data_IF_433892460864
#
_entry.id   IF_433892460864
#
_cell.length_a   1.000
_cell.length_b   1.000
_cell.length_c   1.000
_cell.angle_alpha   90.00
_cell.angle_beta   90.00
_cell.angle_gamma   90.00
#
_symmetry.space_group_name_H-M   'P 1'
#
loop_
_entity.id
_entity.type
_entity.pdbx_description
1 polymer ?
#
# COMPACT_ATOMS: atom_id res chain seq x y z
N UNK A 1 -29.63 -39.63 9.33
CA UNK A 1 -29.83 -38.36 9.59
C UNK A 1 -27.94 -38.07 9.68
N UNK A 2 -26.74 -39.29 9.75
CA UNK A 2 -25.66 -38.73 8.88
C UNK A 2 -25.37 -37.86 8.37
N UNK A 3 -26.08 -38.11 7.13
CA UNK A 3 -25.43 -37.63 5.64
C UNK A 3 -26.03 -35.67 5.50
N UNK A 4 -27.37 -35.47 6.36
CA UNK A 4 -27.65 -34.21 6.29
C UNK A 4 -27.03 -33.85 7.07
N UNK A 5 -25.89 -34.24 8.80
CA UNK A 5 -25.20 -33.68 9.53
C UNK A 5 -24.10 -33.20 9.39
N UNK A 6 -23.97 -34.29 7.86
CA UNK A 6 -22.33 -34.29 7.38
C UNK A 6 -22.22 -32.92 5.98
N UNK A 7 -23.45 -32.99 5.51
CA UNK A 7 -23.79 -31.91 4.32
C UNK A 7 -23.76 -30.20 5.02
N UNK A 8 -24.54 -30.15 6.24
CA UNK A 8 -24.69 -29.19 6.90
C UNK A 8 -23.04 -28.67 7.47
N UNK A 9 -22.64 -29.47 7.92
CA UNK A 9 -20.76 -29.44 8.38
C UNK A 9 -19.93 -28.45 7.44
N UNK A 10 -20.18 -29.65 5.98
CA UNK A 10 -19.34 -29.17 4.67
C UNK A 10 -19.76 -27.97 4.38
N UNK A 11 -21.17 -27.60 4.32
CA UNK A 11 -21.49 -25.74 4.09
C UNK A 11 -21.18 -25.08 5.46
N UNK A 12 -21.35 -24.91 6.76
CA UNK A 12 -20.60 -24.22 7.64
C UNK A 12 -19.05 -24.39 6.78
N UNK A 13 -18.42 -24.89 7.08
CA UNK A 13 -16.65 -24.59 6.22
C UNK A 13 -16.87 -24.14 5.61
N UNK A 14 -17.61 -24.29 4.30
CA UNK A 14 -17.24 -23.61 2.94
C UNK A 14 -17.56 -22.01 3.12
N UNK A 15 -18.60 -21.67 4.12
CA UNK A 15 -19.00 -20.28 4.36
C UNK A 15 -18.13 -19.72 5.25
N UNK A 16 -17.41 -20.50 6.39
CA UNK A 16 -16.37 -20.24 6.87
C UNK A 16 -15.15 -19.77 6.45
N UNK A 17 -14.80 -20.18 5.45
CA UNK A 17 -13.34 -20.13 4.54
C UNK A 17 -13.78 -19.01 3.48
N UNK A 18 -15.01 -18.61 3.04
CA UNK A 18 -15.47 -17.76 2.16
C UNK A 18 -15.32 -16.16 3.49
N UNK A 19 -15.57 -16.23 4.33
CA UNK A 19 -15.79 -14.79 5.63
C UNK A 19 -13.86 -15.02 5.51
N UNK A 20 -12.94 -15.50 5.55
CA UNK A 20 -11.49 -15.05 5.84
C UNK A 20 -11.12 -14.61 4.11
N UNK A 21 -11.69 -13.50 3.83
CA UNK A 21 -11.29 -12.62 2.89
C UNK A 21 -10.21 -11.59 3.05
N UNK A 22 -9.35 -12.59 2.91
CA UNK A 22 -7.54 -12.37 3.71
C UNK A 22 -7.58 -11.07 3.23
N UNK A 23 -7.57 -10.01 4.18
CA UNK A 23 -6.98 -7.69 4.19
C UNK A 23 -5.72 -8.16 3.48
N UNK A 24 -5.63 -8.16 2.00
CA UNK A 24 -4.29 -7.59 1.38
C UNK A 24 -3.57 -6.98 2.00
N UNK A 25 -3.97 -5.99 3.14
CA UNK A 25 -3.36 -4.99 3.75
C UNK A 25 -3.75 -4.73 4.82
N UNK A 26 -3.12 -4.47 5.93
CA UNK A 26 -3.35 -4.04 7.37
C UNK A 26 -3.90 -2.64 7.42
N UNK A 27 -3.86 -1.65 6.50
CA UNK A 27 -4.23 -0.46 6.12
C UNK A 27 -3.73 0.02 5.09
N UNK A 28 -4.71 0.93 4.58
CA UNK A 28 -4.91 1.64 3.25
C UNK A 28 -5.17 2.81 3.81
N UNK A 29 -4.01 3.99 2.97
CA UNK A 29 -4.31 5.28 2.71
C UNK A 29 -4.57 6.14 1.76
N UNK A 30 -5.26 6.57 1.10
CA UNK A 30 -5.75 7.33 -0.43
C UNK A 30 -4.89 8.66 -0.53
N UNK A 31 -4.13 8.52 -1.98
CA UNK A 31 -3.47 9.52 -2.25
C UNK A 31 -4.76 10.79 -2.70
N UNK A 32 -3.66 12.05 -2.98
CA UNK A 32 -4.99 13.03 -3.34
C UNK A 32 -5.79 12.39 -4.86
N UNK A 33 -5.30 11.54 -5.74
CA UNK A 33 -5.66 11.74 -6.96
C UNK A 33 -6.33 9.98 -7.24
N UNK A 34 -6.35 9.27 -5.48
CA UNK A 34 -6.56 7.94 -5.84
C UNK A 34 -6.21 7.24 -6.36
N UNK A 35 -5.13 7.09 -7.44
CA UNK A 35 -4.62 6.54 -8.61
C UNK A 35 -3.36 5.33 -7.14
N UNK A 36 -2.88 6.24 -6.61
CA UNK A 36 -2.05 5.46 -5.32
C UNK A 36 -2.68 5.19 -4.13
N UNK A 37 -2.25 4.41 -3.42
CA UNK A 37 -2.51 4.38 -2.12
C UNK A 37 -1.28 3.98 -1.16
N UNK A 38 -1.26 4.46 -0.06
CA UNK A 38 -0.35 4.03 1.10
C UNK A 38 -0.61 3.05 1.58
N UNK A 39 -0.05 1.84 1.54
CA UNK A 39 -0.77 0.65 2.25
C UNK A 39 0.67 0.26 3.28
N UNK A 40 -0.26 -0.39 4.12
CA UNK A 40 0.78 -0.76 5.72
C UNK A 40 0.38 -2.09 5.84
N UNK A 41 1.36 -2.86 6.14
CA UNK A 41 1.65 -4.34 6.12
C UNK A 41 2.66 -4.96 6.88
N UNK A 42 2.61 -5.44 8.04
CA UNK A 42 3.76 -5.98 8.91
C UNK A 42 4.38 -4.79 9.57
N UNK A 43 4.05 -3.72 10.18
CA UNK A 43 3.96 -2.78 10.69
C UNK A 43 5.33 -1.89 9.93
N UNK A 44 5.00 -2.57 8.47
CA UNK A 44 6.11 -1.10 7.24
C UNK A 44 5.06 -0.65 6.35
N UNK A 45 5.57 0.38 5.52
CA UNK A 45 5.11 1.09 4.39
C UNK A 45 5.51 0.54 3.02
N UNK A 46 4.40 1.47 2.28
CA UNK A 46 4.77 1.20 0.63
C UNK A 46 3.65 1.63 -0.06
N UNK A 47 4.10 2.24 -1.81
CA UNK A 47 3.35 3.00 -2.13
C UNK A 47 2.35 1.48 -3.02
N UNK A 48 0.88 1.70 -3.47
CA UNK A 48 0.33 0.71 -4.11
C UNK A 48 -0.43 1.28 -5.50
N UNK A 49 -0.66 0.78 -6.25
CA UNK A 49 -1.03 1.32 -8.03
C UNK A 49 -2.54 0.75 -7.77
N UNK A 50 -3.42 1.53 -7.74
CA UNK A 50 -4.70 0.70 -7.88
C UNK A 50 -5.69 0.40 -8.88
N UNK A 51 -4.56 1.21 -10.13
CA UNK A 51 -4.74 0.81 -11.58
C UNK A 51 -4.33 -0.39 -12.05
N UNK A 52 -3.19 -0.64 -11.55
CA UNK A 52 -1.94 -1.70 -12.07
C UNK A 52 -2.19 -2.50 -11.17
N UNK A 53 -2.92 -2.78 -10.26
CA UNK A 53 -2.87 -3.83 -8.99
C UNK A 53 -2.12 -3.87 -8.74
N UNK A 54 -1.24 -3.59 -8.24
CA UNK A 54 0.62 -3.99 -7.74
C UNK A 54 1.33 -2.70 -7.40
N UNK A 55 1.77 -3.48 -6.40
CA UNK A 55 2.84 -2.54 -5.76
C UNK A 55 4.15 -2.27 -6.35
N UNK A 56 4.11 -0.99 -6.20
CA UNK A 56 5.21 0.17 -6.26
C UNK A 56 6.43 0.11 -6.15
N UNK A 57 6.13 0.04 -4.49
CA UNK A 57 7.60 -0.18 -3.61
C UNK A 57 7.41 -1.11 -3.00
N UNK A 58 8.28 -2.35 -2.52
CA UNK A 58 8.37 -3.99 -2.16
C UNK A 58 7.86 -3.53 -0.58
N UNK A 59 7.31 -2.62 -0.20
CA UNK A 59 6.68 -2.79 1.16
C UNK A 59 8.23 -2.75 2.16
N UNK A 60 8.51 -1.30 2.00
CA UNK A 60 9.99 -1.72 3.54
C UNK A 60 10.26 -0.61 4.12
N UNK A 61 9.45 0.59 3.80
CA UNK A 61 9.51 1.91 5.14
C UNK A 61 9.17 1.23 6.23
N UNK A 62 9.79 2.10 7.50
CA UNK A 62 9.06 1.90 8.79
C UNK A 62 8.05 2.73 8.85
N UNK A 63 8.00 3.82 8.33
CA UNK A 63 6.46 5.01 8.34
C UNK A 63 6.87 5.86 7.13
N UNK A 64 6.03 6.16 5.88
CA UNK A 64 6.12 6.94 4.66
C UNK A 64 5.02 8.33 5.80
N UNK A 65 5.92 9.26 6.26
CA UNK A 65 4.88 10.72 6.24
C UNK A 65 4.81 11.65 4.77
N UNK A 66 3.94 12.63 5.32
CA UNK A 66 3.86 13.55 3.89
C UNK A 66 4.54 14.78 4.34
N UNK A 67 5.37 15.05 3.36
CA UNK A 67 6.86 15.67 3.80
C UNK A 67 6.19 17.21 2.74
N UNK A 68 5.57 17.18 2.12
CA UNK A 68 4.40 18.62 1.23
C UNK A 68 4.79 18.49 -0.11
N UNK A 69 4.24 19.34 -0.75
CA UNK A 69 4.31 19.84 -1.90
C UNK A 69 5.51 20.37 -2.65
N UNK A 70 5.91 20.20 -3.65
CA UNK A 70 7.22 20.55 -4.30
C UNK A 70 6.48 21.87 -5.70
N UNK A 71 7.13 22.21 -6.52
CA UNK A 71 6.90 22.74 -7.71
C UNK A 71 8.15 23.06 -8.27
N UNK A 72 7.82 22.91 -9.47
CA UNK A 72 9.66 23.21 -10.28
C UNK A 72 9.91 23.03 -11.52
N UNK A 73 9.59 23.92 -12.35
CA UNK A 73 9.23 24.29 -13.63
C UNK A 73 8.52 23.76 -14.68
N UNK A 74 7.28 24.41 -14.08
CA UNK A 74 5.77 23.85 -13.83
C UNK A 74 5.26 22.55 -13.53
N UNK A 75 6.15 21.58 -12.92
CA UNK A 75 5.86 20.52 -12.43
C UNK A 75 4.96 20.39 -11.13
N UNK A 76 4.15 19.61 -10.17
CA UNK A 76 3.77 19.83 -9.17
C UNK A 76 4.24 18.51 -8.81
N UNK A 77 4.88 18.33 -7.43
CA UNK A 77 4.95 16.66 -6.76
C UNK A 77 4.02 17.13 -5.42
N UNK A 78 3.77 15.76 -4.88
CA UNK A 78 3.45 14.72 -3.27
C UNK A 78 4.39 14.38 -3.47
N UNK A 79 4.85 14.72 -1.98
CA UNK A 79 6.07 13.83 -1.38
C UNK A 79 5.74 13.25 0.12
N UNK A 80 6.43 12.05 -0.04
CA UNK A 80 6.48 11.60 1.18
C UNK A 80 7.82 10.87 1.43
N UNK A 81 8.33 11.20 2.42
CA UNK A 81 9.62 10.59 3.08
C UNK A 81 9.30 9.47 4.78
N UNK A 82 10.30 8.74 4.45
CA UNK A 82 10.40 7.67 5.37
C UNK A 82 11.97 6.66 5.54
N UNK A 83 11.75 6.25 6.56
CA UNK A 83 12.55 5.74 7.07
C UNK A 83 13.17 4.24 6.76
N UNK A 84 13.77 3.67 6.76
CA UNK A 84 14.63 2.10 6.77
C UNK A 84 15.87 2.01 7.27
N UNK A 85 16.06 1.07 7.65
CA UNK A 85 17.57 0.49 8.77
C UNK A 85 18.60 1.40 8.48
N UNK A 86 19.08 1.37 7.33
CA UNK A 86 20.27 2.17 6.62
C UNK A 86 20.19 2.92 6.30
N UNK A 87 19.03 3.34 5.78
CA UNK A 87 18.77 4.68 4.45
C UNK A 87 17.19 5.02 5.03
N UNK A 88 16.96 6.41 4.36
CA UNK A 88 16.13 7.43 4.06
C UNK A 88 15.72 7.38 2.74
N UNK A 89 13.97 7.64 2.43
CA UNK A 89 13.70 7.18 1.39
C UNK A 89 12.60 8.50 0.95
N UNK A 90 12.61 8.73 -0.10
CA UNK A 90 11.34 10.18 -0.42
C UNK A 90 10.62 9.21 -1.77
N UNK A 91 9.55 9.20 -1.63
CA UNK A 91 8.51 9.08 -3.02
C UNK A 91 7.64 10.24 -3.35
N UNK A 92 8.08 10.58 -4.52
CA UNK A 92 6.96 11.12 -5.14
C UNK A 92 6.30 11.17 -6.07
N UNK A 93 5.03 11.90 -6.30
CA UNK A 93 3.69 11.56 -7.77
C UNK A 93 3.79 13.16 -8.12
N UNK A 94 4.12 12.95 -9.45
CA UNK A 94 3.92 14.22 -10.19
C UNK A 94 2.21 14.38 -10.45
N UNK A 95 2.15 15.70 -10.64
CA UNK A 95 0.53 15.56 -10.25
C UNK A 95 -0.27 15.53 -11.49
N UNK A 96 0.03 15.71 -12.83
CA UNK A 96 -0.33 15.78 -14.11
C UNK A 96 -0.36 14.49 -14.35
N UNK A 97 0.94 14.17 -14.74
CA UNK A 97 1.32 12.40 -15.43
C UNK A 97 1.35 11.60 -14.47
N UNK A 98 0.89 11.79 -12.90
CA UNK A 98 0.82 10.85 -12.30
C UNK A 98 2.33 9.98 -12.21
N UNK A 99 3.20 10.22 -12.54
CA UNK A 99 4.47 9.53 -12.53
C UNK A 99 4.67 9.29 -10.96
N UNK A 100 5.50 8.09 -10.94
CA UNK A 100 5.99 7.53 -9.42
C UNK A 100 7.51 7.94 -9.09
N UNK A 101 8.11 8.57 -8.64
CA UNK A 101 9.78 8.45 -8.30
C UNK A 101 9.71 7.98 -7.02
N UNK A 102 10.78 7.04 -6.70
CA UNK A 102 11.39 6.55 -5.76
C UNK A 102 12.74 6.71 -5.50
N UNK A 103 13.39 7.40 -4.50
CA UNK A 103 14.82 8.19 -4.34
C UNK A 103 15.30 7.33 -2.66
N UNK A 104 16.10 6.82 -2.72
CA UNK A 104 17.06 5.78 -1.55
C UNK A 104 18.22 6.76 -1.14
N UNK A 105 18.90 7.09 -0.09
CA UNK A 105 19.94 7.76 0.58
C UNK A 105 20.52 7.11 1.91
N UNK A 106 21.21 7.05 1.76
CA UNK A 106 22.25 6.56 3.22
C UNK A 106 21.91 7.15 4.25
N UNK A 107 21.88 6.79 5.46
CA UNK A 107 21.95 7.78 6.91
C UNK A 107 23.02 8.40 6.88
N UNK A 108 23.25 9.34 7.71
CA UNK A 108 24.60 9.55 7.97
C UNK A 108 25.12 9.07 9.30
#
# INVERSE_FOLDING_TARGET
>A
MKDIFTLALLLVMVIAASCSGMRKYDRTESTEIERYNIVYKDNKCGLYDTRADSLVTAIKYDALKFGGMASEGGYEFSIWVGEMEEYEGMISIERITNECMEIMFPKQ
#
